data_IF_418401500944
#
_entry.id   IF_418401500944
#
_cell.length_a   1.000
_cell.length_b   1.000
_cell.length_c   1.000
_cell.angle_alpha   90.00
_cell.angle_beta   90.00
_cell.angle_gamma   90.00
#
_symmetry.space_group_name_H-M   'P 1'
#
loop_
_entity.id
_entity.type
_entity.pdbx_description
1 polymer ?
#
# COMPACT_ATOMS: atom_id res chain seq x y z
N UNK A 1 10.17 3.06 -10.34
CA UNK A 1 9.96 1.74 -9.34
C UNK A 1 8.92 1.62 -8.31
N UNK A 2 8.32 0.64 -8.97
CA UNK A 2 6.78 0.18 -8.15
C UNK A 2 6.85 -0.88 -7.27
N UNK A 3 6.74 -0.53 -6.05
CA UNK A 3 7.14 -1.34 -5.11
C UNK A 3 5.80 -1.56 -4.55
N UNK A 4 5.19 -2.85 -3.84
CA UNK A 4 4.32 -3.41 -2.54
C UNK A 4 4.68 -2.78 -1.40
N UNK A 5 4.19 -2.68 -0.28
CA UNK A 5 4.54 -2.13 0.64
C UNK A 5 4.48 -3.18 2.19
N UNK A 6 3.44 -3.61 2.25
CA UNK A 6 3.32 -4.53 3.54
C UNK A 6 4.15 -6.04 3.12
N UNK A 7 4.64 -6.60 4.29
CA UNK A 7 5.55 -7.47 3.88
C UNK A 7 6.73 -7.08 3.05
N UNK A 8 7.21 -6.49 1.80
CA UNK A 8 7.55 -6.05 1.00
C UNK A 8 8.84 -4.66 1.51
N UNK A 9 8.24 -3.44 2.04
CA UNK A 9 9.03 -2.74 2.48
C UNK A 9 8.68 -2.31 4.29
N UNK A 10 8.05 -3.15 4.95
CA UNK A 10 7.31 -3.22 5.93
C UNK A 10 7.01 -4.26 6.56
N UNK A 11 7.09 -5.00 8.28
CA UNK A 11 7.18 -6.06 8.39
C UNK A 11 5.41 -5.81 9.07
N UNK A 12 4.58 -5.48 8.34
CA UNK A 12 3.34 -5.51 8.89
C UNK A 12 2.02 -5.90 7.87
N UNK A 13 1.00 -6.42 8.38
CA UNK A 13 -0.29 -6.78 6.90
C UNK A 13 -1.26 -5.10 7.40
N UNK A 14 -1.47 -5.45 5.71
CA UNK A 14 -2.71 -4.63 5.21
C UNK A 14 -3.85 -4.09 6.61
N UNK A 15 -4.18 -5.04 7.79
CA UNK A 15 -4.92 -4.53 8.66
C UNK A 15 -4.77 -4.73 10.09
N UNK A 16 -3.72 -4.54 10.19
CA UNK A 16 -2.56 -4.61 11.41
C UNK A 16 -3.03 -3.83 12.43
N UNK A 17 -3.51 -2.20 11.95
CA UNK A 17 -4.12 -1.22 12.47
C UNK A 17 -5.07 -1.13 13.45
N UNK A 18 -6.06 -2.11 12.31
CA UNK A 18 -7.51 -2.52 13.04
C UNK A 18 -7.69 -3.53 14.26
N UNK A 19 -6.29 -4.71 14.18
CA UNK A 19 -6.16 -5.28 15.23
C UNK A 19 -5.93 -4.39 16.36
N UNK A 20 -5.48 -3.80 16.19
CA UNK A 20 -4.89 -2.63 17.39
C UNK A 20 -5.70 -1.64 17.46
N UNK A 21 -6.84 -1.34 17.06
CA UNK A 21 -7.82 -0.40 17.49
C UNK A 21 -8.84 -1.03 17.67
N UNK A 22 -9.30 -2.21 17.69
CA UNK A 22 -10.16 -2.83 18.10
C UNK A 22 -10.02 -4.47 18.10
N UNK A 23 -9.14 -4.57 19.35
CA UNK A 23 -8.41 -6.35 19.17
C UNK A 23 -9.78 -7.36 19.84
N UNK A 24 -10.80 -7.10 20.06
CA UNK A 24 -11.81 -7.72 20.09
C UNK A 24 -12.57 -8.50 18.94
N UNK A 25 -12.01 -7.52 17.70
CA UNK A 25 -12.34 -8.68 16.40
C UNK A 25 -11.54 -9.37 15.81
N UNK A 26 -9.81 -9.51 16.18
CA UNK A 26 -8.48 -9.80 16.07
C UNK A 26 -8.55 -11.42 15.63
N UNK A 27 -9.29 -12.41 15.66
CA UNK A 27 -9.83 -13.59 15.60
C UNK A 27 -10.46 -13.44 14.03
N UNK A 28 -11.21 -13.21 14.16
CA UNK A 28 -12.50 -12.58 12.91
C UNK A 28 -11.54 -11.97 11.50
N UNK A 29 -11.06 -10.71 11.59
CA UNK A 29 -9.82 -10.65 10.89
C UNK A 29 -8.70 -11.63 10.32
N UNK A 30 -7.84 -12.01 11.11
CA UNK A 30 -6.95 -13.20 11.15
C UNK A 30 -7.68 -14.19 9.74
N UNK A 31 -8.93 -14.43 10.53
CA UNK A 31 -10.03 -15.32 9.39
C UNK A 31 -10.07 -14.68 7.97
N UNK A 32 -10.53 -13.66 7.94
CA UNK A 32 -10.40 -13.16 6.52
C UNK A 32 -9.38 -13.31 6.02
N UNK A 33 -8.45 -12.37 6.64
CA UNK A 33 -6.63 -12.34 6.32
C UNK A 33 -6.25 -13.96 5.34
N UNK A 34 -6.23 -14.22 6.25
CA UNK A 34 -5.64 -16.10 5.76
C UNK A 34 -6.57 -16.71 4.90
N UNK A 35 -7.96 -16.00 4.52
CA UNK A 35 -8.56 -16.48 3.07
C UNK A 35 -8.12 -15.29 2.08
N UNK A 36 -7.98 -14.27 2.41
CA UNK A 36 -7.59 -13.65 1.36
C UNK A 36 -6.25 -14.12 1.15
N UNK A 37 -4.63 -14.52 1.52
CA UNK A 37 -3.94 -14.24 1.04
C UNK A 37 -3.43 -15.97 0.80
N UNK A 38 -4.85 -16.58 0.90
CA UNK A 38 -4.80 -18.30 0.25
C UNK A 38 -5.59 -18.09 -0.74
N UNK A 39 -6.05 -16.91 -1.78
CA UNK A 39 -6.35 -16.57 -2.75
C UNK A 39 -8.12 -17.36 -3.01
N UNK A 40 -8.73 -17.81 -1.92
CA UNK A 40 -9.83 -18.11 -1.85
C UNK A 40 -11.07 -16.92 -1.49
N UNK A 41 -10.51 -15.72 -1.30
CA UNK A 41 -11.65 -14.52 -1.73
C UNK A 41 -10.68 -13.60 -2.33
N UNK A 42 -11.36 -12.76 -2.81
CA UNK A 42 -11.00 -11.45 -3.70
C UNK A 42 -10.56 -10.16 -2.59
N UNK A 43 -9.45 -9.18 -3.05
CA UNK A 43 -9.36 -7.82 -1.66
C UNK A 43 -10.60 -7.78 -1.68
N UNK A 44 -11.70 -7.26 -2.92
CA UNK A 44 -13.07 -6.81 -2.17
C UNK A 44 -13.97 -6.83 -1.55
N UNK A 45 -13.48 -8.94 -1.68
CA UNK A 45 -14.52 -9.83 -0.85
C UNK A 45 -14.13 -9.24 0.40
N UNK A 46 -12.97 -9.31 0.72
CA UNK A 46 -11.94 -9.23 2.40
C UNK A 46 -12.50 -8.12 2.93
N UNK A 47 -11.99 -6.62 2.10
CA UNK A 47 -12.27 -5.35 2.23
C UNK A 47 -14.32 -5.41 2.73
N UNK A 48 -15.11 -6.08 2.33
CA UNK A 48 -16.22 -5.66 2.92
C UNK A 48 -16.75 -6.48 3.75
N UNK A 49 -16.08 -7.86 4.14
CA UNK A 49 -16.16 -8.52 5.56
C UNK A 49 -15.44 -7.83 6.61
N UNK A 50 -14.59 -6.96 6.45
CA UNK A 50 -13.63 -6.19 6.93
C UNK A 50 -14.45 -5.03 7.56
N UNK A 51 -15.26 -4.04 6.67
CA UNK A 51 -16.40 -2.86 6.76
C UNK A 51 -17.15 -3.35 7.58
N UNK A 52 -17.85 -4.80 7.31
CA UNK A 52 -19.08 -4.92 8.48
C UNK A 52 -18.64 -5.78 9.71
N UNK A 53 -17.35 -5.86 9.87
CA UNK A 53 -17.10 -6.37 10.94
C UNK A 53 -16.84 -4.84 11.89
N UNK A 54 -16.08 -3.82 11.72
CA UNK A 54 -15.54 -2.55 12.20
C UNK A 54 -16.78 -2.34 12.86
N UNK A 55 -16.60 -2.03 14.46
CA UNK A 55 -17.80 -1.27 14.71
C UNK A 55 -17.92 0.52 14.59
N UNK A 56 -17.06 0.77 14.14
CA UNK A 56 -16.87 2.34 14.13
C UNK A 56 -15.63 2.51 12.79
N UNK A 57 -16.15 3.32 12.24
CA UNK A 57 -14.41 3.57 10.86
C UNK A 57 -13.41 4.55 11.94
N UNK A 58 -12.14 3.98 11.87
CA UNK A 58 -11.19 4.11 12.06
C UNK A 58 -10.34 5.51 12.07
N UNK A 59 -10.77 6.06 13.55
CA UNK A 59 -10.26 8.13 13.16
C UNK A 59 -8.83 8.02 12.64
N UNK A 60 -8.37 9.22 12.66
CA UNK A 60 -6.76 9.75 12.50
C UNK A 60 -5.92 9.40 13.34
N UNK A 61 -6.85 9.86 14.77
CA UNK A 61 -5.81 10.07 15.89
C UNK A 61 -5.59 8.52 16.39
N UNK A 62 -6.90 7.57 16.06
CA UNK A 62 -6.59 5.90 16.37
C UNK A 62 -5.21 5.13 15.21
N UNK A 63 -4.97 6.11 14.62
CA UNK A 63 -4.10 5.49 13.21
C UNK A 63 -2.87 6.50 13.65
N UNK A 64 -2.64 7.43 14.25
CA UNK A 64 -1.66 8.28 14.53
C UNK A 64 -1.02 7.29 16.10
N UNK A 65 -2.21 6.70 16.65
CA UNK A 65 -1.10 6.17 17.85
C UNK A 65 -1.44 4.43 17.60
N UNK A 66 -1.69 3.98 16.81
CA UNK A 66 -0.96 2.36 16.27
C UNK A 66 0.36 3.09 15.35
N UNK A 67 0.67 4.06 14.48
CA UNK A 67 1.79 4.11 14.35
C UNK A 67 2.95 4.78 15.19
N UNK A 68 2.47 5.35 16.05
CA UNK A 68 3.53 5.54 17.36
C UNK A 68 3.84 4.15 18.00
N UNK A 69 3.11 3.39 17.80
CA UNK A 69 3.34 2.19 18.93
C UNK A 69 3.79 1.51 18.05
N UNK A 70 3.45 1.17 16.65
CA UNK A 70 4.31 0.00 15.47
C UNK A 70 4.64 0.28 14.75
N UNK A 71 4.87 1.30 14.42
CA UNK A 71 5.70 2.16 12.91
C UNK A 71 6.70 1.21 12.89
N UNK A 72 7.11 0.25 11.45
CA UNK A 72 8.58 -0.33 11.34
C UNK A 72 8.30 -0.28 9.89
N UNK A 73 9.84 -0.30 9.29
CA UNK A 73 9.92 -0.49 8.23
C UNK A 73 11.26 -1.40 7.93
N UNK A 74 11.58 -2.00 6.98
CA UNK A 74 13.08 -2.87 6.74
C UNK A 74 14.40 -1.98 6.66
N UNK A 75 15.00 -2.47 7.28
CA UNK A 75 16.15 -1.52 6.98
C UNK A 75 16.92 -1.12 5.32
N UNK A 76 17.48 0.00 5.43
CA UNK A 76 17.61 0.87 3.99
C UNK A 76 15.83 1.03 3.45
N UNK A 77 15.24 1.30 3.68
CA UNK A 77 14.06 1.53 3.10
C UNK A 77 13.99 2.85 2.91
N UNK A 78 14.06 3.88 3.86
CA UNK A 78 14.23 5.66 4.26
C UNK A 78 15.22 5.82 2.76
N UNK A 79 16.61 5.04 2.59
CA UNK A 79 17.67 5.59 2.20
C UNK A 79 17.38 5.26 0.55
N UNK A 80 16.59 4.15 0.05
CA UNK A 80 16.48 3.83 -0.97
C UNK A 80 15.70 4.93 -1.65
N UNK A 81 14.21 5.42 -0.39
CA UNK A 81 13.23 6.22 -1.21
C UNK A 81 13.87 7.54 -1.30
N UNK A 82 15.17 7.87 -0.14
CA UNK A 82 16.22 9.27 -0.67
C UNK A 82 16.94 8.98 -2.22
N UNK A 83 17.31 7.75 -1.92
CA UNK A 83 18.06 7.78 -3.25
C UNK A 83 17.56 7.85 -4.72
N UNK A 84 16.38 7.20 -4.69
CA UNK A 84 15.11 7.25 -5.40
C UNK A 84 15.15 8.98 -5.98
N UNK A 85 14.97 9.85 -5.08
CA UNK A 85 14.78 11.38 -5.26
C UNK A 85 16.12 11.82 -5.66
N UNK A 86 17.03 11.45 -4.87
CA UNK A 86 18.47 12.35 -5.46
C UNK A 86 18.78 11.55 -7.15
N UNK A 87 18.30 10.47 -7.22
CA UNK A 87 18.68 10.05 -8.52
C UNK A 87 17.17 10.15 -9.81
N UNK A 88 16.28 11.13 -9.51
CA UNK A 88 15.13 11.34 -9.86
C UNK A 88 14.62 10.31 -10.72
N UNK A 89 14.69 9.16 -9.67
CA UNK A 89 13.62 7.86 -10.16
C UNK A 89 12.53 8.05 -9.37
N UNK A 90 11.22 7.84 -10.25
CA UNK A 90 9.99 7.83 -9.76
C UNK A 90 10.00 6.69 -8.69
N UNK A 91 9.74 7.04 -7.47
CA UNK A 91 9.06 6.03 -6.78
C UNK A 91 7.77 6.50 -6.27
N UNK A 92 6.82 4.70 -6.54
CA UNK A 92 5.76 4.57 -6.03
C UNK A 92 5.41 3.49 -5.08
N UNK A 93 4.37 3.87 -4.16
CA UNK A 93 4.43 2.83 -3.15
C UNK A 93 2.49 2.12 -3.89
N UNK A 94 2.48 0.76 -4.22
CA UNK A 94 1.49 0.25 -4.76
C UNK A 94 0.49 -0.93 -4.34
N UNK A 95 0.21 -0.20 -3.69
CA UNK A 95 0.22 -1.85 -2.49
C UNK A 95 -1.73 -2.31 -1.81
N UNK A 96 -2.22 -3.27 -1.39
CA UNK A 96 -3.63 -3.25 -1.06
C UNK A 96 -3.56 -2.58 0.12
N UNK A 97 -3.00 -2.43 1.01
CA UNK A 97 -3.22 -1.19 2.02
C UNK A 97 -3.61 -0.56 1.54
N UNK A 98 -4.37 0.57 2.94
CA UNK A 98 -5.28 1.34 3.01
C UNK A 98 -4.61 3.02 2.60
N UNK A 99 -5.48 3.54 1.82
CA UNK A 99 -4.82 5.03 1.97
C UNK A 99 -4.73 6.16 2.84
N UNK A 100 -5.69 6.07 3.94
CA UNK A 100 -5.49 6.58 5.10
C UNK A 100 -4.62 5.78 6.17
N UNK A 101 -3.52 4.97 6.17
CA UNK A 101 -2.52 5.02 6.31
C UNK A 101 -1.74 5.34 6.26
N UNK A 102 -1.30 6.08 4.72
CA UNK A 102 -0.30 6.60 4.08
C UNK A 102 -0.79 7.98 4.36
N UNK A 103 -1.63 8.19 4.37
CA UNK A 103 -1.98 9.64 4.65
C UNK A 103 -1.55 9.99 6.18
N UNK A 104 -1.35 9.49 7.02
CA UNK A 104 -1.44 9.50 8.48
C UNK A 104 0.19 9.43 8.42
N UNK A 105 0.84 8.37 7.71
CA UNK A 105 2.55 8.75 7.49
C UNK A 105 2.96 9.53 7.05
N UNK A 106 2.52 10.23 6.14
CA UNK A 106 3.15 11.27 5.66
C UNK A 106 2.60 12.86 6.50
N UNK A 107 1.76 12.62 6.80
CA UNK A 107 0.99 13.78 7.57
C UNK A 107 1.98 13.63 9.15
N UNK A 108 2.84 12.30 9.78
CA UNK A 108 3.27 12.77 10.15
C UNK A 108 4.99 12.56 10.87
N UNK A 109 5.46 12.52 8.89
CA UNK A 109 6.92 12.54 8.75
C UNK A 109 7.43 11.27 8.46
N UNK A 110 6.85 10.25 8.81
CA UNK A 110 7.64 9.35 9.33
C UNK A 110 8.56 8.55 8.25
N UNK A 111 7.74 8.88 6.75
CA UNK A 111 8.77 8.65 5.44
C UNK A 111 8.59 9.75 4.70
N UNK A 112 9.84 10.00 3.81
CA UNK A 112 10.03 10.60 2.79
C UNK A 112 9.09 10.90 2.12
N UNK A 113 8.76 11.92 1.26
CA UNK A 113 7.58 12.44 0.41
C UNK A 113 7.87 11.45 -0.60
N UNK A 114 6.52 10.69 -1.20
CA UNK A 114 6.92 10.05 -2.66
C UNK A 114 5.71 10.42 -3.41
N UNK A 115 6.14 10.61 -5.02
CA UNK A 115 5.58 11.20 -6.01
C UNK A 115 3.57 10.74 -6.44
N UNK A 116 4.07 9.03 -6.36
CA UNK A 116 2.66 8.66 -6.56
C UNK A 116 2.55 7.38 -5.26
N UNK A 117 1.69 7.11 -4.88
CA UNK A 117 0.50 6.35 -4.13
C UNK A 117 -0.25 5.65 -5.09
N UNK A 118 -0.69 4.30 -4.74
CA UNK A 118 -1.80 3.17 -4.85
C UNK A 118 -2.34 2.60 -3.60
N UNK A 119 -3.21 2.84 -3.35
CA UNK A 119 -3.61 1.99 -2.33
C UNK A 119 -5.47 2.09 -2.16
N UNK A 120 -5.74 1.34 -1.47
CA UNK A 120 -7.07 0.80 -1.54
C UNK A 120 -7.91 2.02 -0.41
N UNK A 121 -9.59 2.32 -1.58
CA UNK A 121 -10.05 3.65 -0.44
C UNK A 121 -10.90 3.18 0.41
N UNK A 122 -10.56 1.90 1.27
CA UNK A 122 -11.70 1.33 2.13
C UNK A 122 -11.55 2.17 3.47
N UNK A 123 -10.37 2.96 3.95
CA UNK A 123 -10.12 4.15 4.84
C UNK A 123 -9.14 4.96 4.09
N UNK A 124 -10.42 6.23 4.27
CA UNK A 124 -9.86 7.58 3.50
C UNK A 124 -10.18 8.89 4.83
N UNK A 125 -9.22 9.66 4.61
CA UNK A 125 -9.22 10.98 5.63
C UNK A 125 -8.74 12.06 4.43
N UNK A 126 -9.66 13.30 5.03
CA UNK A 126 -9.62 14.29 3.98
C UNK A 126 -8.04 14.43 3.35
N UNK A 127 -8.39 15.17 2.14
CA UNK A 127 -7.16 15.51 1.33
C UNK A 127 -5.99 16.27 2.50
N UNK A 128 -5.08 16.39 2.43
CA UNK A 128 -4.20 17.08 3.47
C UNK A 128 -2.93 17.67 2.28
N UNK A 129 -1.95 18.91 2.31
CA UNK A 129 -0.97 19.03 1.63
C UNK A 129 0.54 18.05 1.89
N UNK A 130 0.53 17.31 2.77
CA UNK A 130 1.09 16.39 2.81
C UNK A 130 0.79 14.60 2.06
N UNK A 131 -0.35 14.57 1.61
CA UNK A 131 -0.60 14.11 0.68
C UNK A 131 0.11 13.65 -0.72
N UNK A 132 0.49 12.35 -1.61
CA UNK A 132 1.28 12.54 -2.61
C UNK A 132 0.49 13.11 -3.89
N UNK A 133 1.49 13.84 -4.72
CA UNK A 133 0.46 14.30 -5.61
C UNK A 133 -0.68 13.70 -6.35
N UNK A 134 -0.29 12.52 -6.93
CA UNK A 134 -0.81 11.35 -7.80
C UNK A 134 -1.52 10.25 -7.16
N UNK A 135 -2.38 9.97 -6.60
CA UNK A 135 -3.11 8.75 -6.23
C UNK A 135 -3.69 8.02 -7.45
N UNK A 136 -3.92 6.69 -7.01
CA UNK A 136 -4.40 5.82 -7.85
C UNK A 136 -5.17 4.91 -7.29
N UNK A 137 -6.51 4.52 -6.96
CA UNK A 137 -7.28 3.62 -6.56
C UNK A 137 -7.33 2.58 -6.84
N UNK A 138 -6.90 1.27 -5.88
CA UNK A 138 -6.24 0.25 -6.08
C UNK A 138 -7.53 -0.93 -5.12
N UNK A 139 -8.60 -1.27 -6.12
CA UNK A 139 -9.40 -1.74 -5.43
C UNK A 139 -9.36 -3.96 -5.63
N UNK A 140 -8.32 -4.15 -6.66
CA UNK A 140 -7.92 -5.63 -6.40
C UNK A 140 -6.62 -5.66 -6.89
N UNK A 141 -5.96 -6.34 -6.95
CA UNK A 141 -4.46 -6.73 -7.26
C UNK A 141 -4.01 -6.53 -8.61
N UNK A 142 -5.13 -6.97 -9.27
CA UNK A 142 -5.23 -6.62 -11.03
C UNK A 142 -4.56 -4.95 -10.95
N UNK A 143 -5.45 -4.58 -10.32
CA UNK A 143 -4.92 -2.65 -10.52
C UNK A 143 -3.70 -2.39 -9.99
N UNK A 144 -2.75 -3.10 -9.65
CA UNK A 144 -1.58 -2.38 -9.52
C UNK A 144 -0.75 -2.44 -10.89
N UNK A 145 -1.05 -3.36 -11.85
CA UNK A 145 -0.33 -3.05 -12.85
C UNK A 145 -1.10 -1.88 -13.82
N UNK A 146 -2.56 -1.73 -13.82
CA UNK A 146 -2.76 -0.58 -14.37
C UNK A 146 -2.57 1.07 -13.83
N UNK A 147 -2.50 0.61 -12.45
CA UNK A 147 -1.71 1.59 -12.08
C UNK A 147 -0.52 2.04 -12.07
N UNK A 148 0.46 1.63 -12.12
CA UNK A 148 1.88 1.37 -12.56
C UNK A 148 2.14 1.74 -14.08
N UNK A 149 1.28 1.51 -14.83
CA UNK A 149 0.77 1.84 -16.82
C UNK A 149 0.54 3.20 -16.57
N UNK A 150 -0.76 3.09 -15.44
CA UNK A 150 -0.97 4.81 -15.65
C UNK A 150 -0.10 5.66 -15.38
N UNK A 151 0.70 5.58 -14.14
CA UNK A 151 1.47 6.74 -13.96
C UNK A 151 3.19 6.57 -14.92
N UNK A 152 3.53 5.60 -15.67
CA UNK A 152 4.40 5.51 -16.74
C UNK A 152 3.77 6.24 -17.81
N UNK A 153 2.61 6.16 -18.22
CA UNK A 153 2.02 7.36 -19.23
C UNK A 153 2.45 8.45 -18.98
N UNK A 154 1.51 8.79 -17.57
CA UNK A 154 1.77 10.60 -17.07
C UNK A 154 3.02 10.95 -17.23
N UNK A 155 4.04 10.17 -17.09
CA UNK A 155 5.79 10.74 -16.83
C UNK A 155 6.72 10.17 -18.12
N UNK A 156 5.86 9.82 -19.02
CA UNK A 156 6.35 9.20 -20.24
C UNK A 156 7.62 8.11 -20.32
N UNK A 157 7.44 7.32 -19.00
CA UNK A 157 8.25 6.44 -18.40
C UNK A 157 8.45 4.98 -19.36
N UNK A 158 9.37 4.83 -20.28
CA UNK A 158 9.42 3.52 -21.04
C UNK A 158 9.41 2.47 -20.13
N UNK A 159 9.45 1.30 -20.77
CA UNK A 159 9.13 -0.26 -20.03
C UNK A 159 10.38 -0.60 -19.52
N UNK A 160 11.24 -0.33 -20.09
CA UNK A 160 12.61 -1.07 -20.08
C UNK A 160 13.43 -0.23 -18.77
N UNK A 161 12.76 1.00 -18.16
CA UNK A 161 12.75 1.91 -17.08
C UNK A 161 11.96 1.45 -15.70
N UNK A 162 11.04 0.59 -16.27
CA UNK A 162 10.46 -0.15 -14.84
C UNK A 162 11.19 -0.78 -13.73
N UNK A 163 11.13 -0.57 -12.51
CA UNK A 163 11.51 -1.27 -11.68
C UNK A 163 10.11 -2.39 -10.57
N UNK A 164 9.57 -3.59 -11.10
CA UNK A 164 8.46 -3.59 -10.56
C UNK A 164 8.84 -4.71 -8.52
N UNK A 165 8.82 -4.31 -7.45
CA UNK A 165 9.41 -4.86 -5.81
C UNK A 165 8.22 -5.35 -5.63
N UNK A 166 7.88 -6.47 -4.43
CA UNK A 166 6.77 -6.95 -4.15
C UNK A 166 7.66 -8.32 -3.39
N UNK A 167 6.59 -8.83 -2.44
CA UNK A 167 6.65 -9.91 -1.36
C UNK A 167 6.20 -11.28 -1.61
N UNK A 168 5.30 -11.31 -2.22
CA UNK A 168 4.71 -11.83 -3.29
C UNK A 168 3.01 -12.82 -2.62
N UNK A 169 2.71 -13.49 -3.37
CA UNK A 169 1.11 -13.76 -2.99
C UNK A 169 -0.08 -12.75 -4.32
N UNK A 170 0.17 -11.37 -3.78
CA UNK A 170 -0.65 -10.20 -4.15
C UNK A 170 -0.21 -9.66 -5.22
N UNK A 171 1.32 -9.73 -5.55
CA UNK A 171 1.96 -9.42 -6.87
C UNK A 171 2.03 -10.22 -7.78
N UNK A 172 2.24 -11.17 -7.10
CA UNK A 172 2.06 -12.70 -8.80
C UNK A 172 1.54 -11.93 -10.29
N UNK A 173 0.50 -11.43 -10.63
CA UNK A 173 0.16 -10.46 -11.32
C UNK A 173 0.50 -9.67 -12.14
N UNK A 174 1.22 -9.06 -11.05
CA UNK A 174 2.23 -7.46 -11.42
C UNK A 174 3.40 -7.74 -12.11
N UNK A 175 3.98 -8.76 -11.40
CA UNK A 175 5.35 -9.36 -11.94
C UNK A 175 5.06 -9.68 -13.44
N UNK A 176 4.10 -10.85 -13.39
CA UNK A 176 4.18 -11.65 -14.86
C UNK A 176 3.78 -10.23 -15.80
N UNK A 177 2.62 -9.29 -15.83
CA UNK A 177 2.59 -8.13 -16.41
C UNK A 177 3.80 -6.93 -16.97
N UNK A 178 4.75 -7.11 -15.99
CA UNK A 178 5.99 -6.34 -15.79
C UNK A 178 7.19 -7.10 -16.54
N UNK A 179 7.04 -8.07 -16.63
CA UNK A 179 7.83 -9.26 -17.16
C UNK A 179 7.50 -9.15 -18.55
N UNK A 180 6.03 -9.12 -19.18
CA UNK A 180 5.79 -8.88 -20.36
C UNK A 180 6.36 -7.56 -21.21
N UNK A 181 6.27 -6.42 -20.18
CA UNK A 181 6.18 -5.63 -20.81
C UNK A 181 8.40 -4.74 -20.82
N UNK A 182 9.34 -5.95 -20.62
CA UNK A 182 10.63 -5.57 -19.99
C UNK A 182 11.04 -5.24 -19.23
N UNK A 183 9.73 -4.59 -18.25
CA UNK A 183 10.25 -4.59 -16.39
C UNK A 183 11.73 -5.25 -15.79
N UNK A 184 12.31 -4.78 -15.28
CA UNK A 184 12.75 -5.09 -13.94
C UNK A 184 12.31 -5.94 -12.79
#
# INVERSE_FOLDING_TARGET
MSSDWNECLAPCGPFDFISHCYPQIQTELNGIFRRYTSNRITLSQAVEQVRQLLPAPITAQQMDAYLEACFAIYPGVTDLMRWCAAKQVLFMVNTTGMLGYFQRLFANKLLPEIPALSAHPMLRYPPSSTDPKHYFELHEIHDKAKNTEAVMRLHEIPAGNLIVMGDSGGDGPHFEWGAQRGAL
#
